data_IF_307948286342
#
_entry.id   IF_307948286342
#
_cell.length_a   1.000
_cell.length_b   1.000
_cell.length_c   1.000
_cell.angle_alpha   90.00
_cell.angle_beta   90.00
_cell.angle_gamma   90.00
#
_symmetry.space_group_name_H-M   'P 1'
#
loop_
_entity.id
_entity.type
_entity.pdbx_description
1 polymer ?
#
# COMPACT_ATOMS: atom_id res chain seq x y z
N UNK A 1 -20.60 7.48 10.96
CA UNK A 1 -21.73 8.31 10.90
C UNK A 1 -22.95 7.45 10.36
N UNK A 2 -24.01 7.96 10.86
CA UNK A 2 -25.45 7.26 10.50
C UNK A 2 -26.18 7.13 9.40
N UNK A 3 -27.01 6.38 8.98
CA UNK A 3 -27.84 6.94 7.53
C UNK A 3 -28.09 8.25 7.44
N UNK A 4 -29.04 8.49 8.65
CA UNK A 4 -29.68 9.60 8.60
C UNK A 4 -28.82 11.04 8.63
N UNK A 5 -27.49 11.11 9.16
CA UNK A 5 -26.50 11.94 8.98
C UNK A 5 -26.18 12.44 7.74
N UNK A 6 -25.79 11.14 6.92
CA UNK A 6 -25.44 11.07 5.66
C UNK A 6 -26.01 11.17 4.63
N UNK A 7 -27.14 10.97 4.86
CA UNK A 7 -28.57 11.79 3.72
C UNK A 7 -28.45 13.26 3.66
N UNK A 8 -28.00 14.01 5.22
CA UNK A 8 -28.66 14.91 5.78
C UNK A 8 -27.35 15.89 5.25
N UNK A 9 -25.75 15.44 5.43
CA UNK A 9 -24.87 16.05 5.54
C UNK A 9 -23.93 15.62 4.41
N UNK A 10 -23.80 14.42 3.41
CA UNK A 10 -22.78 13.96 2.29
C UNK A 10 -23.83 14.05 1.17
N UNK A 11 -23.23 15.24 0.80
CA UNK A 11 -23.79 15.09 -0.52
C UNK A 11 -22.99 14.94 -1.93
N UNK A 12 -22.06 13.90 -1.50
CA UNK A 12 -20.86 13.79 -2.70
C UNK A 12 -21.75 13.16 -3.73
N UNK A 13 -21.53 13.45 -4.60
CA UNK A 13 -21.29 12.10 -5.93
C UNK A 13 -20.99 11.03 -5.85
N UNK A 14 -21.48 9.64 -6.73
CA UNK A 14 -20.76 8.47 -6.31
C UNK A 14 -19.42 8.71 -7.13
N UNK A 15 -19.28 9.10 -8.09
CA UNK A 15 -17.82 9.88 -8.34
C UNK A 15 -16.47 10.22 -7.72
N UNK A 16 -17.07 11.31 -7.38
CA UNK A 16 -16.47 11.86 -6.56
C UNK A 16 -15.95 11.09 -4.98
N UNK A 17 -16.87 10.46 -3.98
CA UNK A 17 -16.67 9.59 -3.36
C UNK A 17 -15.82 8.36 -3.38
N UNK A 18 -16.08 7.73 -5.03
CA UNK A 18 -14.90 6.73 -5.22
C UNK A 18 -13.70 7.31 -5.90
N UNK A 19 -13.77 8.36 -6.36
CA UNK A 19 -12.28 8.88 -6.71
C UNK A 19 -11.65 9.45 -4.96
N UNK A 20 -12.39 9.97 -3.84
CA UNK A 20 -12.02 9.96 -2.46
C UNK A 20 -11.33 8.73 -2.14
N UNK A 21 -12.04 7.65 -2.28
CA UNK A 21 -11.77 6.08 -2.01
C UNK A 21 -10.53 5.72 -2.25
N UNK A 22 -10.36 6.09 -3.87
CA UNK A 22 -9.16 5.79 -4.42
C UNK A 22 -7.69 6.28 -4.37
N UNK A 23 -7.97 7.65 -3.79
CA UNK A 23 -6.72 8.35 -3.27
C UNK A 23 -5.86 8.27 -1.88
N UNK A 24 -7.04 7.33 -1.02
CA UNK A 24 -6.82 7.03 0.25
C UNK A 24 -6.44 5.58 0.40
N UNK A 25 -6.66 4.85 -0.53
CA UNK A 25 -6.88 3.19 -0.29
C UNK A 25 -5.62 2.41 -1.34
N UNK A 26 -5.50 3.45 -2.42
CA UNK A 26 -4.47 2.65 -3.94
C UNK A 26 -3.85 3.17 -4.10
N UNK A 27 -1.99 2.64 -3.62
CA UNK A 27 -0.80 2.65 -3.78
C UNK A 27 -0.19 3.80 -4.53
N UNK A 28 -0.38 3.91 -5.97
CA UNK A 28 -0.25 4.47 -6.89
C UNK A 28 -0.96 5.85 -7.28
N UNK A 29 -2.55 5.97 -6.72
CA UNK A 29 -3.04 6.88 -6.55
C UNK A 29 -2.78 8.09 -5.22
N UNK A 30 -2.57 7.15 -4.28
CA UNK A 30 -1.94 7.63 -2.98
C UNK A 30 -0.73 8.57 -3.19
N UNK A 31 0.03 7.80 -3.64
CA UNK A 31 1.22 8.41 -4.03
C UNK A 31 1.56 9.44 -4.71
N UNK A 32 0.57 9.46 -6.13
CA UNK A 32 1.13 10.77 -7.14
C UNK A 32 -0.27 11.47 -6.96
N UNK A 33 -1.46 11.70 -6.63
CA UNK A 33 -2.28 12.19 -6.80
C UNK A 33 -2.74 12.89 -5.22
N UNK A 34 -2.86 12.02 -4.22
CA UNK A 34 -3.41 12.51 -2.92
C UNK A 34 -2.71 13.36 -2.20
N UNK A 35 -2.76 14.82 -2.39
CA UNK A 35 -2.31 16.11 -1.76
C UNK A 35 -2.21 16.08 -0.36
N UNK A 36 -2.13 15.83 0.24
CA UNK A 36 -1.61 15.66 1.73
C UNK A 36 -0.66 16.88 2.11
N UNK A 37 -1.47 18.07 2.74
CA UNK A 37 0.31 19.05 3.11
C UNK A 37 0.62 18.51 4.25
N UNK A 38 0.44 17.78 4.58
CA UNK A 38 2.11 17.19 5.76
C UNK A 38 2.36 16.14 5.54
N UNK A 39 2.42 15.45 4.21
CA UNK A 39 3.67 14.39 3.87
C UNK A 39 3.94 15.31 2.41
N UNK A 40 5.71 14.79 2.84
CA UNK A 40 6.33 15.35 2.15
C UNK A 40 6.35 14.13 0.79
N UNK A 41 6.22 14.78 -0.58
CA UNK A 41 6.17 14.21 -1.84
C UNK A 41 7.33 13.32 -1.84
N UNK A 42 8.32 13.49 -1.60
CA UNK A 42 9.75 12.63 -2.11
C UNK A 42 9.57 11.24 -0.93
N UNK A 43 8.89 11.37 0.11
CA UNK A 43 9.10 10.04 1.27
C UNK A 43 7.80 9.27 0.72
N UNK A 44 6.91 9.90 0.18
CA UNK A 44 5.75 9.21 -0.38
C UNK A 44 6.15 8.25 -1.34
N UNK A 45 7.33 8.69 -2.49
CA UNK A 45 7.82 7.85 -3.63
C UNK A 45 8.56 6.95 -2.77
N UNK A 46 9.52 7.63 -2.12
CA UNK A 46 10.60 6.27 -1.60
C UNK A 46 9.77 5.64 -0.91
N UNK A 47 8.98 5.68 -0.26
CA UNK A 47 7.75 4.30 0.91
C UNK A 47 7.19 3.51 -0.61
N UNK A 48 7.07 4.01 -1.36
CA UNK A 48 6.54 3.63 -2.72
C UNK A 48 7.25 2.54 -3.62
N UNK A 49 8.22 3.04 -3.60
CA UNK A 49 9.61 2.07 -4.57
C UNK A 49 9.86 1.05 -4.16
N UNK A 50 10.03 1.01 -2.08
CA UNK A 50 10.33 0.36 -1.45
C UNK A 50 9.98 -0.78 -1.36
N UNK A 51 8.30 -0.46 -1.26
CA UNK A 51 7.23 -1.30 -1.08
C UNK A 51 7.09 -2.46 -2.40
N UNK A 52 7.47 -1.75 -3.71
CA UNK A 52 7.54 -2.64 -4.88
C UNK A 52 8.93 -3.56 -4.91
N UNK A 53 9.94 -2.85 -3.77
CA UNK A 53 11.22 -3.85 -4.03
C UNK A 53 11.13 -4.89 -3.03
N UNK A 54 10.44 -4.62 -1.96
CA UNK A 54 10.27 -5.66 -1.03
C UNK A 54 9.09 -6.74 -1.17
N UNK A 55 8.35 -6.38 -2.12
CA UNK A 55 7.70 -6.78 -2.83
C UNK A 55 7.63 -8.45 -3.41
N UNK A 56 8.96 -7.59 -5.02
CA UNK A 56 9.94 -8.89 -5.28
C UNK A 56 10.93 -9.41 -4.31
N UNK A 57 11.41 -9.22 -3.45
CA UNK A 57 12.03 -9.38 -2.74
C UNK A 57 11.08 -10.77 -1.94
N UNK A 58 10.32 -10.87 -1.31
CA UNK A 58 9.19 -11.69 -0.54
C UNK A 58 8.94 -12.73 -1.60
N UNK A 59 8.14 -12.33 -2.86
CA UNK A 59 7.93 -13.32 -3.69
C UNK A 59 9.13 -13.97 -3.98
N UNK A 60 10.19 -13.70 -4.16
CA UNK A 60 11.85 -14.53 -4.34
C UNK A 60 11.51 -15.01 -3.39
N UNK A 61 11.81 -15.21 -1.79
CA UNK A 61 11.70 -15.60 -0.79
C UNK A 61 10.90 -17.07 -0.42
N UNK A 62 9.77 -16.38 -0.86
CA UNK A 62 8.15 -17.77 -1.01
C UNK A 62 8.68 -18.28 -2.16
N UNK A 63 9.87 -18.24 -2.86
CA UNK A 63 9.61 -19.29 -4.34
C UNK A 63 10.25 -20.41 -3.68
N UNK A 64 9.95 -21.62 -3.64
CA UNK A 64 9.84 -22.62 -3.15
C UNK A 64 10.26 -23.66 -4.38
N UNK A 65 11.35 -24.30 -3.58
CA UNK A 65 11.90 -25.75 -4.68
C UNK A 65 10.30 -27.20 -4.82
N UNK A 66 10.10 -27.34 -4.22
CA UNK A 66 8.85 -28.56 -4.02
C UNK A 66 7.52 -27.52 -5.70
N UNK A 67 7.47 -26.46 -5.30
CA UNK A 67 6.73 -25.51 -6.11
C UNK A 67 7.83 -26.03 -8.12
N UNK A 68 8.69 -25.44 -8.17
CA UNK A 68 9.48 -25.38 -8.74
C UNK A 68 9.77 -27.21 -9.86
N UNK A 69 9.76 -28.24 -8.52
CA UNK A 69 9.69 -29.62 -8.79
C UNK A 69 8.44 -29.98 -10.05
N UNK A 70 7.50 -30.12 -8.81
CA UNK A 70 6.00 -30.29 -9.27
C UNK A 70 5.77 -29.60 -10.57
N UNK A 71 6.11 -28.37 -10.93
CA UNK A 71 5.75 -27.99 -12.11
C UNK A 71 6.46 -28.58 -13.23
N UNK A 72 7.58 -29.03 -12.95
CA UNK A 72 8.84 -29.66 -14.07
C UNK A 72 7.92 -31.55 -14.30
N UNK A 73 6.97 -31.79 -13.30
CA UNK A 73 6.97 -33.03 -12.99
C UNK A 73 5.46 -33.19 -13.84
N UNK A 74 4.66 -32.67 -13.74
CA UNK A 74 3.39 -32.61 -13.70
C UNK A 74 3.04 -32.32 -15.43
N UNK A 75 4.41 -31.61 -15.98
CA UNK A 75 3.81 -30.83 -17.57
C UNK A 75 2.60 -29.89 -17.71
N UNK A 76 2.19 -29.96 -17.03
CA UNK A 76 0.62 -29.00 -16.95
C UNK A 76 1.43 -27.50 -17.03
N UNK A 77 0.70 -27.31 -17.81
CA UNK A 77 0.58 -25.16 -18.04
C UNK A 77 -0.68 -25.42 -17.83
N UNK A 78 -1.32 -25.92 -16.62
CA UNK A 78 -2.85 -25.40 -16.03
C UNK A 78 -2.57 -24.11 -15.50
N UNK A 79 -3.56 -23.19 -16.28
CA UNK A 79 -3.13 -21.79 -15.78
C UNK A 79 -3.88 -21.95 -14.13
N UNK A 80 -4.62 -22.29 -14.07
CA UNK A 80 -5.89 -22.30 -12.69
C UNK A 80 -4.15 -22.90 -11.47
N UNK A 81 -3.35 -23.86 -11.40
CA UNK A 81 -2.61 -24.44 -11.00
C UNK A 81 -1.58 -23.07 -10.56
N UNK A 82 -1.31 -22.79 -11.68
CA UNK A 82 -0.14 -21.27 -11.76
C UNK A 82 -0.87 -20.47 -10.57
N UNK A 83 -1.91 -19.99 -11.20
CA UNK A 83 -2.75 -18.57 -10.59
C UNK A 83 -2.62 -19.29 -8.91
N UNK A 84 -3.43 -20.20 -8.90
CA UNK A 84 -3.86 -21.06 -7.32
C UNK A 84 -2.27 -20.59 -6.24
N UNK A 85 -0.93 -21.08 -6.44
CA UNK A 85 -0.06 -21.07 -6.28
C UNK A 85 0.23 -19.62 -5.76
N UNK A 86 0.13 -18.97 -7.04
CA UNK A 86 0.81 -17.67 -7.09
C UNK A 86 -0.09 -16.62 -6.38
N UNK A 87 -0.96 -16.58 -6.57
CA UNK A 87 -2.18 -15.82 -5.53
C UNK A 87 -1.78 -16.49 -3.62
N UNK A 88 -1.43 -17.62 -3.13
CA UNK A 88 -1.44 -17.81 -2.16
C UNK A 88 0.10 -17.38 -1.51
N UNK A 89 1.12 -17.02 -2.77
CA UNK A 89 2.22 -16.43 -2.24
C UNK A 89 2.43 -14.97 -2.38
N UNK A 90 1.26 -14.18 -2.89
CA UNK A 90 1.23 -12.67 -3.11
C UNK A 90 0.42 -12.52 -1.52
N UNK A 91 0.05 -13.25 -1.36
CA UNK A 91 -0.84 -12.80 0.31
C UNK A 91 0.05 -12.89 1.10
N UNK A 92 1.23 -13.93 1.18
CA UNK A 92 1.68 -13.80 2.35
C UNK A 92 3.01 -12.00 1.81
N UNK A 93 3.47 -12.14 0.58
CA UNK A 93 4.13 -10.97 0.19
C UNK A 93 3.56 -10.08 0.77
N UNK A 94 2.17 -9.67 0.27
CA UNK A 94 1.06 -8.58 0.70
C UNK A 94 1.55 -8.07 2.27
N UNK A 95 1.27 -9.18 2.94
CA UNK A 95 1.14 -9.36 4.28
C UNK A 95 2.50 -8.80 5.36
N UNK A 96 3.33 -9.23 4.68
CA UNK A 96 4.85 -9.02 4.70
C UNK A 96 4.92 -6.92 4.21
N UNK A 97 4.69 -6.67 3.22
CA UNK A 97 4.89 -5.25 2.74
C UNK A 97 4.20 -4.51 3.37
N UNK A 98 2.73 -4.88 4.03
CA UNK A 98 2.18 -4.31 4.62
C UNK A 98 2.34 -3.36 5.74
N UNK A 99 3.17 -4.74 6.92
CA UNK A 99 3.62 -4.63 7.82
C UNK A 99 4.99 -3.56 7.92
N UNK A 100 5.89 -4.18 6.78
CA UNK A 100 6.96 -3.53 7.07
C UNK A 100 6.59 -1.93 6.53
N UNK A 101 5.46 -1.57 5.29
CA UNK A 101 5.55 -0.25 5.07
C UNK A 101 4.60 0.62 6.17
N UNK A 102 4.08 -0.18 7.22
CA UNK A 102 3.70 0.59 8.68
C UNK A 102 4.41 1.32 9.36
N UNK A 103 5.66 -0.13 9.81
CA UNK A 103 7.07 0.49 10.37
C UNK A 103 7.42 1.75 9.36
N UNK A 104 7.65 1.82 8.14
CA UNK A 104 8.46 3.05 7.54
C UNK A 104 7.21 4.08 7.96
N UNK A 105 6.10 3.95 7.66
CA UNK A 105 5.39 5.02 7.81
C UNK A 105 5.49 5.50 9.14
N UNK A 106 5.52 4.95 10.13
CA UNK A 106 5.92 4.93 11.76
C UNK A 106 6.63 5.44 12.00
N UNK A 107 7.75 5.49 11.73
CA UNK A 107 9.24 5.87 11.54
C UNK A 107 9.37 7.34 10.93
N UNK A 108 8.91 7.32 9.33
CA UNK A 108 9.32 8.44 8.40
C UNK A 108 7.95 9.72 8.36
N UNK A 109 6.98 8.97 9.04
CA UNK A 109 5.59 10.03 9.42
C UNK A 109 5.65 10.62 10.46
N UNK A 110 5.61 12.09 10.69
CA UNK A 110 5.78 12.98 12.07
C UNK A 110 4.35 13.22 11.96
N UNK A 111 3.61 13.18 10.95
CA UNK A 111 2.00 13.53 11.05
C UNK A 111 1.57 14.11 11.92
N UNK A 112 1.28 13.20 13.03
CA UNK A 112 0.53 13.73 13.90
C UNK A 112 1.11 14.59 15.12
N UNK A 113 2.58 14.26 15.28
CA UNK A 113 3.08 15.47 15.89
C UNK A 113 3.42 17.00 15.35
N UNK A 114 3.14 17.11 13.91
CA UNK A 114 3.06 18.37 13.03
C UNK A 114 1.56 19.07 13.06
N UNK A 115 0.81 18.33 13.28
CA UNK A 115 -0.41 18.40 13.27
C UNK A 115 -1.39 18.94 14.59
N UNK A 116 -0.34 18.35 16.00
CA UNK A 116 -0.48 18.49 17.03
C UNK A 116 0.30 20.07 17.37
N UNK A 117 1.50 20.45 16.66
CA UNK A 117 2.03 21.72 17.13
C UNK A 117 1.14 22.96 16.07
N UNK A 118 0.67 22.72 15.61
CA UNK A 118 -0.16 23.79 14.53
C UNK A 118 -1.09 24.21 15.30
N UNK A 119 -2.10 22.86 15.76
CA UNK A 119 -3.24 23.62 16.89
C UNK A 119 -2.44 23.98 17.75
N UNK A 120 -1.55 23.66 18.27
CA UNK A 120 -1.20 24.46 20.01
C UNK A 120 -0.50 25.92 19.49
N UNK A 121 -1.79 27.01 18.98
CA UNK A 121 -0.76 28.14 18.49
C UNK A 121 -1.35 29.38 19.60
N UNK A 122 -0.57 29.16 20.87
CA UNK A 122 -0.58 30.08 22.12
C UNK A 122 0.41 30.88 22.18
N UNK A 123 2.03 30.59 21.64
CA UNK A 123 3.05 31.61 21.83
C UNK A 123 4.02 32.08 20.38
N UNK A 124 3.74 33.25 19.86
CA UNK A 124 4.85 32.58 18.68
C UNK A 124 6.46 32.30 18.41
N UNK A 125 7.07 32.63 19.54
CA UNK A 125 8.55 32.68 19.74
C UNK A 125 8.75 31.29 19.93
N UNK A 126 8.32 30.78 21.26
CA UNK A 126 8.44 29.76 21.78
C UNK A 126 7.62 28.40 20.37
N UNK A 127 7.10 28.81 19.98
CA UNK A 127 6.32 28.09 18.49
C UNK A 127 7.55 27.60 17.54
N UNK A 128 8.08 28.97 17.14
CA UNK A 128 8.73 28.86 16.21
C UNK A 128 10.03 27.91 16.49
N UNK A 129 10.53 28.16 17.76
CA UNK A 129 12.05 27.12 17.86
C UNK A 129 11.39 25.58 18.03
N UNK A 130 10.25 25.53 18.78
CA UNK A 130 9.81 24.07 18.75
C UNK A 130 9.78 23.70 17.50
N UNK A 131 8.99 24.36 16.36
CA UNK A 131 8.84 23.44 15.01
C UNK A 131 10.58 23.65 14.63
N UNK A 132 11.33 24.52 14.72
CA UNK A 132 12.58 24.38 13.96
C UNK A 132 13.13 23.18 14.71
N UNK A 133 13.27 22.67 15.78
CA UNK A 133 13.87 21.84 16.80
C UNK A 133 13.19 20.39 15.96
N UNK A 134 11.90 20.39 15.51
CA UNK A 134 10.70 19.24 15.02
C UNK A 134 11.50 18.75 13.33
N UNK A 135 11.66 19.71 12.73
CA UNK A 135 11.51 19.60 11.36
C UNK A 135 13.05 19.17 11.55
N UNK A 136 14.17 20.08 12.04
CA UNK A 136 15.63 18.85 12.08
C UNK A 136 15.33 17.64 12.44
N UNK A 137 14.57 17.21 13.85
CA UNK A 137 14.24 15.86 13.73
C UNK A 137 13.92 15.07 12.65
N UNK A 138 12.68 15.48 12.38
CA UNK A 138 12.44 14.71 11.03
C UNK A 138 12.93 14.47 10.09
N UNK A 139 13.77 15.74 9.28
CA UNK A 139 14.96 15.54 8.78
C UNK A 139 16.02 14.32 8.49
N UNK A 140 16.73 14.20 10.35
CA UNK A 140 17.08 13.42 10.65
C UNK A 140 16.49 12.03 10.76
N UNK A 141 15.18 11.40 10.73
CA UNK A 141 14.66 10.32 10.68
C UNK A 141 14.55 9.83 9.41
N UNK A 142 14.23 10.84 8.54
CA UNK A 142 13.93 11.19 6.87
C UNK A 142 15.46 10.46 6.54
N UNK A 143 16.92 11.10 6.60
CA UNK A 143 17.82 10.89 6.25
C UNK A 143 18.32 8.93 6.76
N UNK A 144 17.92 8.57 7.84
CA UNK A 144 17.98 7.21 8.57
C UNK A 144 16.98 6.06 7.86
N UNK A 145 16.10 6.96 7.60
CA UNK A 145 15.32 5.81 6.85
C UNK A 145 15.88 5.38 5.43
N UNK A 146 16.37 7.16 4.36
CA UNK A 146 16.72 6.44 3.21
C UNK A 146 17.90 5.48 3.54
N UNK A 147 18.65 5.66 4.38
CA UNK A 147 19.91 5.13 4.25
C UNK A 147 19.28 3.36 4.79
N UNK A 148 18.72 3.22 5.42
CA UNK A 148 18.16 1.55 5.99
C UNK A 148 17.12 1.23 4.44
N UNK A 149 16.14 1.63 3.51
CA UNK A 149 16.00 1.69 2.36
C UNK A 149 17.02 1.02 1.69
N UNK A 150 17.91 1.80 1.37
CA UNK A 150 18.98 1.73 0.27
C UNK A 150 19.84 0.42 0.64
N UNK A 151 20.19 0.44 2.20
CA UNK A 151 20.78 -1.13 2.36
C UNK A 151 20.19 -2.26 2.26
N UNK A 152 18.64 -2.18 2.77
CA UNK A 152 17.90 -3.45 2.21
C UNK A 152 17.31 -3.93 0.75
N UNK A 153 17.11 -2.58 0.27
CA UNK A 153 17.19 -3.31 -1.11
C UNK A 153 18.23 -3.34 -1.85
N UNK A 154 19.28 -2.64 -1.61
CA UNK A 154 21.10 -2.90 -2.24
C UNK A 154 20.98 -4.95 -1.64
N UNK A 155 20.78 -5.10 -0.58
CA UNK A 155 21.26 -6.39 -0.43
C UNK A 155 19.96 -7.41 -0.82
N UNK A 156 18.68 -7.02 -0.47
CA UNK A 156 17.58 -7.68 -1.30
C UNK A 156 17.99 -8.20 -2.97
N UNK A 157 18.07 -7.05 -3.67
CA UNK A 157 18.83 -6.92 -5.07
C UNK A 157 19.71 -8.31 -5.15
N UNK A 158 21.08 -7.84 -4.62
CA UNK A 158 21.61 -9.39 -4.37
C UNK A 158 20.74 -10.39 -4.42
N UNK A 159 20.31 -10.88 -3.63
CA UNK A 159 19.55 -11.91 -2.91
C UNK A 159 18.91 -12.34 -4.63
N UNK A 160 18.21 -11.75 -4.79
CA UNK A 160 17.20 -12.35 -5.93
C UNK A 160 17.71 -12.16 -7.12
N UNK A 161 19.42 -11.86 -7.01
CA UNK A 161 20.39 -12.01 -8.40
C UNK A 161 21.02 -13.33 -8.29
N UNK A 162 20.98 -13.60 -7.01
CA UNK A 162 21.50 -14.89 -6.81
C UNK A 162 20.42 -15.90 -7.12
N UNK A 163 19.12 -15.96 -6.69
CA UNK A 163 18.23 -16.63 -7.36
C UNK A 163 18.05 -17.08 -8.53
N UNK A 164 18.21 -15.38 -9.52
CA UNK A 164 18.07 -16.07 -10.62
C UNK A 164 18.64 -16.51 -11.25
N UNK A 165 20.25 -16.92 -10.80
CA UNK A 165 21.48 -17.45 -11.47
C UNK A 165 21.12 -18.77 -10.83
N UNK A 166 20.54 -19.27 -9.69
CA UNK A 166 20.52 -20.96 -9.13
C UNK A 166 19.12 -21.17 -10.03
N UNK A 167 18.11 -20.37 -10.11
CA UNK A 167 17.08 -20.97 -10.86
C UNK A 167 16.87 -20.46 -12.74
N UNK A 168 17.99 -20.55 -13.02
CA UNK A 168 17.92 -20.14 -14.61
C UNK A 168 17.01 -20.64 -15.28
N UNK A 169 16.59 -21.63 -15.21
CA UNK A 169 15.37 -22.13 -16.61
C UNK A 169 14.33 -21.77 -15.85
N UNK A 170 14.12 -21.47 -14.63
CA UNK A 170 12.46 -20.95 -14.51
C UNK A 170 12.41 -19.14 -14.09
N UNK A 171 13.49 -18.81 -14.12
CA UNK A 171 12.99 -17.72 -14.10
C UNK A 171 12.70 -16.57 -14.62
N UNK A 172 12.47 -16.90 -15.52
CA UNK A 172 11.64 -16.03 -16.62
C UNK A 172 9.78 -16.00 -16.05
N UNK A 173 9.36 -17.02 -15.66
CA UNK A 173 8.17 -17.89 -15.35
C UNK A 173 7.86 -16.96 -13.64
N UNK A 174 9.03 -17.44 -13.54
CA UNK A 174 9.00 -16.33 -11.75
C UNK A 174 8.80 -14.72 -12.20
N UNK A 175 9.75 -14.25 -12.78
CA UNK A 175 9.61 -12.78 -13.23
C UNK A 175 8.04 -12.57 -13.45
N UNK A 176 7.32 -12.97 -14.64
CA UNK A 176 6.19 -12.91 -15.58
C UNK A 176 5.33 -13.37 -14.24
N UNK A 177 5.44 -14.16 -13.31
CA UNK A 177 4.07 -14.59 -12.62
C UNK A 177 4.33 -13.29 -11.13
N UNK A 178 5.43 -12.84 -10.64
CA UNK A 178 5.74 -11.62 -10.24
C UNK A 178 5.53 -10.17 -10.66
N UNK A 179 4.75 -10.15 -11.54
CA UNK A 179 4.50 -8.94 -12.63
C UNK A 179 2.80 -8.62 -12.70
N UNK A 180 2.46 -9.98 -13.16
CA UNK A 180 0.90 -10.56 -12.93
C UNK A 180 0.74 -10.21 -11.59
N UNK A 181 1.08 -10.75 -10.67
CA UNK A 181 0.15 -10.59 -9.30
C UNK A 181 0.50 -9.64 -8.89
N UNK A 182 1.55 -8.52 -9.05
CA UNK A 182 1.36 -7.31 -8.80
C UNK A 182 0.59 -6.33 -9.24
N UNK A 183 0.09 -6.55 -10.80
CA UNK A 183 -0.94 -6.04 -11.17
C UNK A 183 -2.31 -5.94 -10.77
N UNK A 184 -2.74 -7.55 -10.55
CA UNK A 184 -3.85 -7.83 -9.94
C UNK A 184 -3.90 -7.17 -8.28
N UNK A 185 -2.87 -6.74 -7.50
CA UNK A 185 -2.92 -6.78 -6.39
C UNK A 185 -3.42 -5.05 -6.41
N UNK A 186 -2.21 -4.28 -7.63
CA UNK A 186 -2.99 -2.89 -7.75
C UNK A 186 -4.17 -2.82 -8.07
N UNK A 187 -5.31 -3.84 -8.79
CA UNK A 187 -5.75 -3.63 -9.49
C UNK A 187 -7.10 -4.39 -7.99
N UNK A 188 -6.59 -4.76 -7.14
CA UNK A 188 -7.76 -5.28 -6.00
C UNK A 188 -8.34 -3.98 -5.76
N UNK A 189 -7.38 -2.65 -4.78
CA UNK A 189 -8.36 -1.83 -4.20
C UNK A 189 -9.41 -0.92 -5.48
N UNK A 190 -9.22 -0.70 -6.91
CA UNK A 190 -10.37 0.00 -7.60
C UNK A 190 -11.46 -1.32 -7.70
N UNK A 191 -11.35 -2.30 -7.84
CA UNK A 191 -12.39 -2.83 -7.35
C UNK A 191 -13.17 -3.08 -5.82
N UNK A 192 -12.36 -3.24 -4.82
CA UNK A 192 -12.99 -2.82 -3.70
C UNK A 192 -13.85 -1.31 -3.69
N UNK A 193 -13.11 -0.31 -3.57
CA UNK A 193 -13.62 0.89 -3.70
C UNK A 193 -14.90 1.23 -4.72
N UNK A 194 -15.07 0.47 -5.80
CA UNK A 194 -16.13 0.44 -6.45
C UNK A 194 -17.08 -0.13 -5.60
N UNK A 195 -16.70 -1.09 -5.22
CA UNK A 195 -18.09 -1.99 -4.26
C UNK A 195 -18.62 -1.09 -2.97
N UNK A 196 -17.65 -0.79 -2.48
CA UNK A 196 -17.91 0.61 -1.62
C UNK A 196 -18.88 1.60 -1.69
N UNK A 197 -18.42 2.22 -2.86
CA UNK A 197 -18.96 3.18 -3.58
C UNK A 197 -20.87 3.07 -4.11
N UNK A 198 -20.77 1.89 -4.56
CA UNK A 198 -21.97 1.09 -4.83
C UNK A 198 -22.48 0.58 -3.83
N UNK A 199 -22.19 -0.18 -3.04
CA UNK A 199 -22.88 0.10 -1.49
C UNK A 199 -23.72 1.02 -0.88
N UNK A 200 -22.54 2.31 -1.25
CA UNK A 200 -22.93 3.20 0.04
C UNK A 200 -24.19 4.40 -1.26
N UNK A 201 -24.13 3.85 -2.72
CA UNK A 201 -25.06 4.75 -3.10
C UNK A 201 -26.11 3.83 -2.92
N UNK A 202 -26.15 2.77 -2.86
CA UNK A 202 -27.24 2.23 -2.62
C UNK A 202 -28.01 2.46 -1.53
N UNK A 203 -27.36 2.11 -0.61
CA UNK A 203 -27.54 2.83 1.52
C UNK A 203 -28.32 4.13 1.18
N UNK A 204 -27.86 5.01 0.62
CA UNK A 204 -28.36 6.63 0.11
C UNK A 204 -29.60 6.71 -0.57
N UNK A 205 -29.88 6.26 -1.88
CA UNK A 205 -30.69 6.34 -2.72
C UNK A 205 -31.87 5.36 -2.16
N UNK A 206 -31.61 4.00 -2.09
CA UNK A 206 -32.53 3.22 -1.59
C UNK A 206 -32.91 3.29 -0.39
N UNK A 207 -32.41 4.04 0.68
CA UNK A 207 -32.45 4.08 1.97
C UNK A 207 -32.09 2.79 2.76
N UNK A 208 -31.01 1.78 2.13
CA UNK A 208 -31.33 0.75 2.73
C UNK A 208 -30.02 0.66 3.52
N UNK A 209 -30.51 0.84 5.37
CA UNK A 209 -29.49 0.81 6.22
C UNK A 209 -27.98 -0.22 6.08
N UNK A 210 -28.29 -1.54 5.96
CA UNK A 210 -27.65 -2.32 6.13
C UNK A 210 -26.45 -2.26 4.87
N UNK A 211 -26.83 -2.27 4.20
CA UNK A 211 -25.75 -1.73 2.91
C UNK A 211 -25.24 -0.17 3.19
N UNK A 212 -25.41 0.86 3.76
CA UNK A 212 -24.31 1.94 3.64
C UNK A 212 -24.01 1.49 4.99
N UNK A 213 -24.17 0.35 5.97
CA UNK A 213 -23.06 -0.03 7.63
C UNK A 213 -22.09 -0.78 6.67
N UNK A 214 -22.42 -1.49 6.02
CA UNK A 214 -21.44 -2.30 5.39
C UNK A 214 -20.54 -1.57 4.46
N UNK A 215 -21.16 -0.61 3.33
CA UNK A 215 -19.84 0.42 2.75
C UNK A 215 -19.14 1.33 3.87
N UNK A 216 -19.75 1.91 4.83
CA UNK A 216 -18.59 2.47 5.84
C UNK A 216 -17.58 1.14 6.57
N UNK A 217 -18.12 0.24 6.96
CA UNK A 217 -17.54 -0.94 7.67
C UNK A 217 -16.03 -1.23 6.65
N UNK A 218 -16.20 -1.04 5.73
CA UNK A 218 -15.76 -1.62 4.41
C UNK A 218 -14.28 -0.26 4.13
N UNK A 219 -15.01 0.69 4.54
CA UNK A 219 -14.34 2.23 4.23
C UNK A 219 -13.01 2.41 4.88
N UNK A 220 -13.44 1.88 6.49
CA UNK A 220 -12.85 2.09 7.10
C UNK A 220 -11.58 0.77 7.49
#
# INVERSE_FOLDING_TARGET
MELYDALKYDKRSFCEFYWEQLKEKQDIIRTFFNKNPYELFPIKIMIFIFGIGMFFIFNGLFYSESYISERYWTKKEDFMFILKNQITKCFYSSICVVILNSLVEFLANSKNEIESLINKKKNKKKFQEKILKRLKSIKRNYLIFIIIDFIVLFFGWYYLSALCNVYHNSQKDWIIGCFITFFLIQLFPFLLCLIVACLRFMGLKCKFETAYKLSVCLSD
#
